data_IF_708109803177
#
_entry.id   IF_708109803177
#
_cell.length_a   1.000
_cell.length_b   1.000
_cell.length_c   1.000
_cell.angle_alpha   90.00
_cell.angle_beta   90.00
_cell.angle_gamma   90.00
#
_symmetry.space_group_name_H-M   'P 1'
#
loop_
_entity.id
_entity.type
_entity.pdbx_description
1 polymer ?
#
# COMPACT_ATOMS: atom_id res chain seq x y z
N UNK A 1 -20.71 6.65 33.46
CA UNK A 1 -19.42 7.16 34.81
C UNK A 1 -18.43 6.07 33.71
N UNK A 2 -17.44 6.43 33.31
CA UNK A 2 -16.10 5.66 32.78
C UNK A 2 -15.50 4.72 34.20
N UNK A 3 -15.80 3.73 33.75
CA UNK A 3 -15.01 2.63 34.46
C UNK A 3 -13.82 2.24 34.26
N UNK A 4 -12.85 2.81 34.40
CA UNK A 4 -11.28 2.41 34.24
C UNK A 4 -10.78 1.04 34.45
N UNK A 5 -11.41 0.43 35.60
CA UNK A 5 -10.98 -0.82 36.40
C UNK A 5 -11.87 -1.80 35.33
N UNK A 6 -12.89 -1.82 34.58
CA UNK A 6 -13.41 -2.58 33.75
C UNK A 6 -13.04 -2.25 32.53
N UNK A 7 -12.17 -1.25 31.67
CA UNK A 7 -11.67 -1.41 30.82
C UNK A 7 -10.86 -2.04 30.48
N UNK A 8 -9.66 -1.38 31.62
CA UNK A 8 -8.73 -2.55 31.86
C UNK A 8 -8.42 -3.85 32.20
N UNK A 9 -9.71 -4.62 32.74
CA UNK A 9 -9.95 -5.80 32.74
C UNK A 9 -10.18 -6.26 31.50
N UNK A 10 -11.09 -5.81 30.69
CA UNK A 10 -11.54 -6.15 29.11
C UNK A 10 -9.88 -5.87 28.48
N UNK A 11 -9.46 -5.27 28.25
CA UNK A 11 -8.69 -4.72 27.69
C UNK A 11 -7.06 -5.81 27.44
N UNK A 12 -6.89 -6.85 29.17
CA UNK A 12 -6.15 -7.27 29.09
C UNK A 12 -6.69 -8.58 28.95
N UNK A 13 -7.80 -9.08 29.27
CA UNK A 13 -8.18 -10.20 29.19
C UNK A 13 -8.53 -10.93 27.63
N UNK A 14 -8.89 -9.24 26.76
CA UNK A 14 -8.95 -9.76 25.57
C UNK A 14 -7.28 -10.25 24.86
N UNK A 15 -6.30 -9.69 25.09
CA UNK A 15 -4.98 -9.91 24.87
C UNK A 15 -4.98 -11.63 25.64
N UNK A 16 -4.70 -11.49 26.89
CA UNK A 16 -4.43 -12.91 27.44
C UNK A 16 -5.02 -14.22 27.40
N UNK A 17 -6.36 -13.79 27.89
CA UNK A 17 -7.49 -14.49 28.39
C UNK A 17 -8.68 -14.18 26.90
N UNK A 18 -8.96 -14.39 25.54
CA UNK A 18 -9.09 -13.92 24.82
C UNK A 18 -11.08 -14.32 25.12
N UNK A 19 -10.99 -15.87 24.76
CA UNK A 19 -11.86 -16.65 25.15
C UNK A 19 -12.61 -16.08 26.40
N UNK A 20 -12.25 -16.48 27.38
CA UNK A 20 -13.19 -16.21 28.34
C UNK A 20 -13.77 -14.92 29.16
N UNK A 21 -12.85 -14.08 28.20
CA UNK A 21 -13.14 -12.53 28.14
C UNK A 21 -14.47 -12.34 27.49
N UNK A 22 -14.44 -12.72 26.21
CA UNK A 22 -15.03 -12.69 25.44
C UNK A 22 -16.79 -12.96 25.76
N UNK A 23 -16.60 -14.76 26.32
CA UNK A 23 -17.89 -14.86 27.02
C UNK A 23 -18.65 -14.36 27.99
N UNK A 24 -17.55 -13.90 29.17
CA UNK A 24 -18.00 -12.54 30.18
C UNK A 24 -18.52 -11.57 29.81
N UNK A 25 -18.16 -11.08 28.36
CA UNK A 25 -18.50 -9.66 28.15
C UNK A 25 -19.86 -9.59 27.01
N UNK A 26 -20.34 -10.85 26.90
CA UNK A 26 -21.65 -11.19 25.30
C UNK A 26 -22.54 -10.98 26.36
N UNK A 27 -23.19 -10.83 27.10
CA UNK A 27 -24.22 -10.81 28.04
C UNK A 27 -24.56 -9.06 27.89
N UNK A 28 -23.25 -8.54 27.76
CA UNK A 28 -23.29 -6.54 28.09
C UNK A 28 -23.19 -6.51 26.57
N UNK A 29 -22.78 -7.21 25.39
CA UNK A 29 -22.89 -7.14 24.00
C UNK A 29 -23.78 -6.43 23.28
N UNK A 30 -25.09 -6.40 23.84
CA UNK A 30 -26.14 -5.74 23.43
C UNK A 30 -26.31 -3.88 23.49
N UNK A 31 -25.91 -3.63 24.42
CA UNK A 31 -25.84 -1.82 24.36
C UNK A 31 -23.98 -1.80 24.00
N UNK A 32 -24.68 -1.24 22.41
CA UNK A 32 -23.39 -0.50 21.63
C UNK A 32 -23.02 1.06 22.62
N UNK A 33 -23.99 1.49 22.68
CA UNK A 33 -23.14 2.60 23.82
C UNK A 33 -22.30 2.05 25.10
N UNK A 34 -22.83 1.79 25.73
CA UNK A 34 -22.04 0.61 26.86
C UNK A 34 -20.55 0.12 26.58
N UNK A 35 -20.63 -0.23 25.59
CA UNK A 35 -19.78 -1.04 24.70
C UNK A 35 -18.53 0.31 23.76
N UNK A 36 -19.03 1.05 23.31
CA UNK A 36 -18.27 2.65 23.31
C UNK A 36 -17.74 3.11 24.09
N UNK A 37 -18.45 3.48 25.43
CA UNK A 37 -17.86 3.94 26.31
C UNK A 37 -16.94 3.46 27.35
N UNK A 38 -17.05 2.01 27.40
CA UNK A 38 -16.61 0.90 28.77
C UNK A 38 -15.36 0.38 27.54
N UNK A 39 -15.41 0.33 25.99
CA UNK A 39 -14.14 -0.49 25.81
C UNK A 39 -13.78 0.44 24.20
N UNK A 40 -14.48 0.82 23.34
CA UNK A 40 -13.99 1.30 22.12
C UNK A 40 -13.56 2.46 22.21
N UNK A 41 -14.44 3.28 23.14
CA UNK A 41 -13.81 4.95 22.55
C UNK A 41 -12.25 4.84 23.98
N UNK A 42 -12.13 4.18 25.13
CA UNK A 42 -10.91 4.37 25.68
C UNK A 42 -9.80 3.84 24.89
N UNK A 43 -10.44 2.59 24.33
CA UNK A 43 -9.44 1.78 23.47
C UNK A 43 -8.70 2.93 22.29
N UNK A 44 -9.66 3.45 21.71
CA UNK A 44 -9.19 4.35 20.56
C UNK A 44 -8.47 5.58 20.77
N UNK A 45 -9.18 6.45 22.40
CA UNK A 45 -7.92 7.53 22.75
C UNK A 45 -7.35 7.26 23.71
N UNK A 46 -6.70 5.91 24.05
CA UNK A 46 -5.55 5.28 24.38
C UNK A 46 -4.36 4.93 23.77
N UNK A 47 -5.08 4.48 22.48
CA UNK A 47 -4.06 3.85 21.64
C UNK A 47 -3.79 5.03 20.64
N UNK A 48 -4.52 6.45 20.90
CA UNK A 48 -4.24 7.52 19.85
C UNK A 48 -3.11 8.34 20.62
N UNK A 49 -3.11 8.25 21.83
CA UNK A 49 -2.55 9.35 22.72
C UNK A 49 -0.94 8.42 22.59
N UNK A 50 -1.15 6.85 22.98
CA UNK A 50 -0.06 6.25 23.34
C UNK A 50 0.95 6.22 22.06
N UNK A 51 0.30 6.31 21.05
CA UNK A 51 0.96 6.47 19.53
C UNK A 51 1.78 7.90 19.55
N UNK A 52 1.00 9.07 20.30
CA UNK A 52 1.68 10.32 19.96
C UNK A 52 2.49 10.31 21.32
N UNK A 53 2.39 9.62 22.34
CA UNK A 53 3.91 9.61 23.06
C UNK A 53 4.58 9.05 22.34
N UNK A 54 5.05 8.18 22.20
CA UNK A 54 5.71 7.23 21.31
C UNK A 54 6.36 7.74 20.46
N UNK A 55 5.72 8.53 19.49
CA UNK A 55 6.40 9.46 18.73
C UNK A 55 7.28 10.36 19.32
N UNK A 56 7.49 10.87 20.57
CA UNK A 56 7.60 11.87 20.91
C UNK A 56 9.06 11.32 21.88
N UNK A 57 8.73 10.41 22.03
CA UNK A 57 10.20 9.90 22.70
C UNK A 57 11.34 8.99 21.96
N UNK A 58 10.18 8.36 21.00
CA UNK A 58 11.48 7.81 19.77
C UNK A 58 10.45 8.87 18.63
N UNK A 59 11.37 9.68 18.38
CA UNK A 59 11.22 10.61 16.83
C UNK A 59 11.52 9.81 15.60
N UNK A 60 10.86 9.47 14.72
CA UNK A 60 11.04 8.54 13.92
C UNK A 60 12.13 9.36 12.76
N UNK A 61 13.42 8.93 13.08
CA UNK A 61 14.52 9.10 12.34
C UNK A 61 14.34 8.61 10.96
N UNK A 62 13.53 7.92 10.53
CA UNK A 62 12.96 7.80 8.90
C UNK A 62 12.34 9.00 8.40
N UNK A 63 13.62 9.23 7.17
CA UNK A 63 12.86 10.88 7.02
C UNK A 63 11.52 10.70 6.19
N UNK A 64 10.65 9.57 6.02
CA UNK A 64 8.98 9.00 5.56
C UNK A 64 7.92 9.12 6.21
N UNK A 65 8.15 9.17 7.79
CA UNK A 65 7.15 9.29 8.54
C UNK A 65 7.25 10.74 9.49
N UNK A 66 6.12 11.67 8.85
CA UNK A 66 6.39 13.34 9.33
C UNK A 66 5.84 13.06 10.82
N UNK A 67 6.81 13.93 11.72
CA UNK A 67 6.76 14.10 13.11
C UNK A 67 4.68 14.32 13.34
N UNK A 68 4.22 13.36 14.23
CA UNK A 68 2.52 13.68 14.84
C UNK A 68 2.58 14.64 15.43
N UNK A 69 1.65 15.62 14.93
CA UNK A 69 1.30 16.78 15.33
C UNK A 69 0.31 16.80 16.58
N UNK A 70 -0.12 16.93 17.67
CA UNK A 70 -1.12 17.00 18.07
C UNK A 70 -2.74 17.06 17.60
N UNK A 71 -2.71 17.93 16.43
CA UNK A 71 -4.07 17.69 15.43
C UNK A 71 -3.76 16.41 14.74
N UNK A 72 -2.73 16.07 14.60
CA UNK A 72 -3.23 14.59 13.57
C UNK A 72 -2.99 13.62 14.65
N UNK A 73 -2.89 13.56 16.04
CA UNK A 73 -3.33 12.90 16.49
C UNK A 73 -5.06 13.01 17.07
N UNK A 74 -5.46 13.88 16.97
CA UNK A 74 -6.95 14.19 16.94
C UNK A 74 -7.81 13.98 16.25
N UNK A 75 -7.27 13.85 15.37
CA UNK A 75 -7.69 13.35 13.66
C UNK A 75 -7.50 11.93 13.30
N UNK A 76 -6.55 11.21 14.00
CA UNK A 76 -6.15 9.72 13.90
C UNK A 76 -7.38 9.34 14.83
N UNK A 77 -7.85 9.94 15.85
CA UNK A 77 -8.74 9.50 16.79
C UNK A 77 -10.34 9.65 16.19
N UNK A 78 -10.30 10.75 15.49
CA UNK A 78 -12.00 11.16 15.31
C UNK A 78 -12.08 9.45 13.58
N UNK A 79 -10.94 9.86 13.17
CA UNK A 79 -10.96 8.69 11.92
C UNK A 79 -10.60 7.29 12.24
N UNK A 80 -10.40 6.90 13.63
CA UNK A 80 -10.45 5.58 14.13
C UNK A 80 -11.76 5.02 14.59
N UNK A 81 -12.62 6.23 15.64
CA UNK A 81 -13.66 6.13 16.21
C UNK A 81 -14.96 5.78 14.66
N UNK A 82 -14.74 6.77 13.37
CA UNK A 82 -15.61 6.63 12.41
C UNK A 82 -15.21 5.01 11.65
N UNK A 83 -14.03 4.58 11.35
CA UNK A 83 -13.52 3.46 11.45
C UNK A 83 -14.21 2.45 11.86
N UNK A 84 -14.14 2.26 13.50
CA UNK A 84 -14.75 1.39 14.18
C UNK A 84 -16.21 0.98 14.14
N UNK A 85 -17.06 2.53 13.80
CA UNK A 85 -18.71 2.30 13.67
C UNK A 85 -18.80 1.36 12.46
N UNK A 86 -17.85 2.02 11.26
CA UNK A 86 -17.91 1.30 10.10
C UNK A 86 -17.57 -0.01 9.31
N UNK A 87 -16.69 -0.53 10.33
CA UNK A 87 -16.56 -1.83 10.56
C UNK A 87 -17.90 -2.69 11.11
N UNK A 88 -18.00 -2.66 11.91
CA UNK A 88 -19.37 -2.63 12.88
C UNK A 88 -20.43 -2.67 12.44
N UNK A 89 -20.66 -1.62 11.91
CA UNK A 89 -21.67 -2.12 10.62
C UNK A 89 -21.48 -3.02 9.29
N UNK A 90 -20.38 -3.10 8.86
CA UNK A 90 -20.32 -3.85 7.91
C UNK A 90 -20.38 -5.59 8.14
N UNK A 91 -19.81 -5.90 9.43
CA UNK A 91 -19.81 -7.36 9.41
C UNK A 91 -21.27 -7.82 10.20
N UNK A 92 -21.80 -6.54 11.15
CA UNK A 92 -23.61 -6.71 11.42
C UNK A 92 -24.41 -7.04 10.27
N UNK A 93 -24.30 -5.78 9.26
CA UNK A 93 -25.23 -6.42 7.68
C UNK A 93 -24.98 -7.58 7.29
N UNK A 94 -23.10 -7.62 6.85
CA UNK A 94 -23.13 -8.45 6.24
C UNK A 94 -23.54 -10.32 6.89
N UNK A 95 -23.27 -10.23 8.35
CA UNK A 95 -23.63 -11.33 9.15
C UNK A 95 -25.47 -11.63 8.80
N UNK A 96 -26.09 -10.44 8.90
CA UNK A 96 -27.69 -10.66 8.52
C UNK A 96 -28.12 -11.40 7.12
N UNK A 97 -26.99 -11.16 5.72
CA UNK A 97 -26.99 -12.25 4.63
C UNK A 97 -26.58 -14.03 4.66
N UNK A 98 -25.55 -14.10 5.27
CA UNK A 98 -25.46 -15.03 5.61
C UNK A 98 -26.55 -16.45 7.04
N UNK A 99 -27.59 -15.73 7.04
CA UNK A 99 -28.12 -16.09 8.54
C UNK A 99 -27.81 -15.97 10.06
N UNK A 100 -26.92 -15.40 9.78
CA UNK A 100 -26.81 -14.64 10.94
C UNK A 100 -27.71 -13.31 11.67
N UNK A 101 -27.35 -13.24 12.75
CA UNK A 101 -28.08 -12.04 13.53
C UNK A 101 -27.55 -10.77 13.24
N UNK A 102 -27.57 -9.80 12.52
CA UNK A 102 -27.48 -8.20 12.23
C UNK A 102 -27.93 -7.19 13.23
N UNK A 103 -27.05 -7.68 14.21
CA UNK A 103 -26.99 -6.96 15.27
C UNK A 103 -25.30 -6.08 15.23
N UNK A 104 -25.45 -4.82 14.94
CA UNK A 104 -24.97 -3.85 15.46
C UNK A 104 -24.27 -3.76 16.77
N UNK A 105 -24.39 -3.61 17.85
CA UNK A 105 -24.25 -3.39 19.49
C UNK A 105 -22.93 -4.70 19.29
N UNK A 106 -23.74 -6.07 18.90
CA UNK A 106 -22.93 -7.06 18.80
C UNK A 106 -21.54 -7.51 17.87
N UNK A 107 -22.03 -6.72 16.62
CA UNK A 107 -20.54 -6.86 15.94
C UNK A 107 -19.43 -5.44 16.17
N UNK A 108 -19.74 -4.40 17.53
CA UNK A 108 -19.05 -3.74 17.89
C UNK A 108 -17.98 -3.77 18.74
N UNK A 109 -18.87 -4.43 19.71
CA UNK A 109 -18.36 -5.71 21.06
C UNK A 109 -16.98 -6.17 19.96
N UNK A 110 -17.74 -7.24 19.49
CA UNK A 110 -16.81 -8.50 18.88
C UNK A 110 -15.77 -7.91 18.26
N UNK A 111 -15.78 -6.69 17.32
CA UNK A 111 -14.77 -6.26 16.71
C UNK A 111 -13.92 -5.28 17.48
N UNK A 112 -14.28 -4.58 18.46
CA UNK A 112 -13.59 -3.91 19.87
C UNK A 112 -12.44 -4.84 19.99
N UNK A 113 -13.28 -6.13 20.69
CA UNK A 113 -12.47 -6.90 21.91
C UNK A 113 -11.57 -7.67 20.86
N UNK A 114 -11.45 -8.15 19.59
CA UNK A 114 -10.80 -8.20 18.54
C UNK A 114 -9.41 -7.51 17.95
N UNK A 115 -10.01 -6.23 18.03
CA UNK A 115 -8.87 -5.11 17.33
C UNK A 115 -8.16 -5.21 18.97
N UNK A 116 -8.44 -5.11 20.02
CA UNK A 116 -7.23 -4.50 21.25
C UNK A 116 -6.15 -4.46 21.05
N UNK A 117 -5.52 -5.95 20.29
CA UNK A 117 -4.01 -6.33 19.90
C UNK A 117 -3.70 -5.07 18.80
N UNK A 118 -4.65 -5.02 17.83
CA UNK A 118 -4.28 -4.03 16.66
C UNK A 118 -3.77 -2.73 17.47
N UNK A 119 -4.66 -2.19 18.31
CA UNK A 119 -4.61 -0.64 19.02
C UNK A 119 -3.31 -0.74 19.69
N UNK A 120 -2.90 -1.80 20.23
CA UNK A 120 -1.31 -1.78 20.73
C UNK A 120 -0.63 -1.73 19.77
N UNK A 121 -0.70 -2.71 18.34
CA UNK A 121 0.80 -2.49 17.27
C UNK A 121 0.50 -0.86 16.73
N UNK A 122 -1.11 -0.30 16.50
CA UNK A 122 -1.04 1.00 15.56
C UNK A 122 0.06 2.03 16.95
N UNK A 123 0.17 1.48 18.06
CA UNK A 123 1.04 2.40 18.98
C UNK A 123 2.36 2.16 18.97
N UNK A 124 2.81 0.94 18.97
CA UNK A 124 3.90 0.39 19.12
C UNK A 124 5.04 0.27 17.60
N UNK A 125 4.70 0.82 16.48
CA UNK A 125 4.92 1.37 15.20
C UNK A 125 5.59 2.10 15.19
N UNK A 126 5.60 2.72 16.36
CA UNK A 126 6.63 4.23 16.89
C UNK A 126 8.18 3.76 17.31
N UNK A 127 7.79 2.25 17.36
CA UNK A 127 9.23 1.75 17.96
C UNK A 127 10.35 1.42 17.05
N UNK A 128 11.72 1.95 17.22
CA UNK A 128 12.56 1.76 15.81
C UNK A 128 13.23 0.37 15.86
N UNK A 129 13.69 0.43 14.66
CA UNK A 129 13.32 -0.79 13.84
C UNK A 129 12.23 -2.26 13.89
N UNK A 130 11.90 -2.56 15.04
CA UNK A 130 10.63 -3.62 15.16
C UNK A 130 9.21 -2.98 15.49
N UNK A 131 8.91 -1.66 15.86
CA UNK A 131 7.44 -1.07 15.71
C UNK A 131 6.82 -1.95 14.41
N UNK A 132 7.31 -1.50 13.25
CA UNK A 132 6.66 -1.70 12.51
C UNK A 132 6.17 -3.38 12.28
N UNK A 133 7.24 -4.31 12.34
CA UNK A 133 6.76 -5.65 12.76
C UNK A 133 5.90 -6.47 13.65
N UNK A 134 6.20 -5.53 15.10
CA UNK A 134 5.23 -5.92 16.32
C UNK A 134 3.92 -5.06 15.62
N UNK A 135 3.39 -4.15 14.59
CA UNK A 135 2.15 -3.23 14.18
C UNK A 135 1.51 -4.18 13.44
N UNK A 136 2.20 -5.09 12.90
CA UNK A 136 1.89 -5.97 11.55
C UNK A 136 1.46 -7.30 12.81
N UNK A 137 2.51 -7.81 13.37
CA UNK A 137 2.42 -9.01 13.91
C UNK A 137 0.94 -8.82 14.69
N UNK A 138 0.74 -7.87 15.20
CA UNK A 138 -0.81 -7.96 16.30
C UNK A 138 -2.20 -7.28 15.47
N UNK A 139 -1.85 -6.44 14.56
CA UNK A 139 -2.77 -6.39 13.29
C UNK A 139 -3.64 -8.03 12.72
N UNK A 140 -2.51 -8.68 12.60
CA UNK A 140 -2.51 -10.26 12.38
C UNK A 140 -3.22 -10.93 13.12
N UNK A 141 -2.66 -11.11 14.22
CA UNK A 141 -3.28 -11.51 15.70
C UNK A 141 -4.84 -11.10 16.00
N UNK A 142 -4.92 -9.76 15.88
CA UNK A 142 -6.18 -9.03 15.80
C UNK A 142 -7.48 -9.78 14.41
N UNK A 143 -7.28 -9.73 13.71
CA UNK A 143 -7.83 -10.79 12.26
C UNK A 143 -8.41 -12.32 12.85
N UNK A 144 -7.31 -12.51 13.61
CA UNK A 144 -7.28 -14.27 14.11
C UNK A 144 -8.07 -14.16 15.29
N UNK A 145 -7.93 -13.22 15.84
CA UNK A 145 -8.97 -13.06 16.88
C UNK A 145 -10.58 -12.65 16.74
N UNK A 146 -10.13 -11.88 15.65
CA UNK A 146 -11.84 -11.33 14.78
C UNK A 146 -12.80 -12.91 14.37
N UNK A 147 -12.07 -14.05 13.28
CA UNK A 147 -12.14 -15.14 13.28
C UNK A 147 -12.82 -15.31 14.02
N UNK A 148 -11.98 -15.74 15.23
CA UNK A 148 -12.56 -16.46 16.86
C UNK A 148 -13.76 -16.05 16.95
N UNK A 149 -14.12 -14.78 17.27
CA UNK A 149 -15.56 -13.94 18.25
C UNK A 149 -16.57 -14.12 17.82
N UNK A 150 -16.10 -13.99 16.20
CA UNK A 150 -17.36 -13.51 15.31
C UNK A 150 -18.53 -14.64 15.59
N UNK A 151 -18.52 -15.70 15.15
CA UNK A 151 -19.57 -16.53 15.16
C UNK A 151 -20.45 -16.34 16.39
N UNK A 152 -19.70 -16.49 17.49
CA UNK A 152 -20.15 -16.46 18.46
C UNK A 152 -21.38 -15.05 18.72
N UNK A 153 -20.81 -14.12 18.17
CA UNK A 153 -21.08 -12.86 18.48
C UNK A 153 -22.60 -12.81 17.43
N UNK A 154 -22.59 -12.67 16.21
CA UNK A 154 -23.18 -12.80 15.38
C UNK A 154 -24.37 -13.72 14.81
N UNK A 155 -23.88 -15.01 15.48
CA UNK A 155 -24.85 -16.49 15.79
C UNK A 155 -24.60 -16.60 14.37
N UNK A 156 -23.50 -16.71 13.40
CA UNK A 156 -23.57 -17.17 12.41
C UNK A 156 -23.13 -18.48 12.39
N UNK A 157 -23.98 -19.67 10.95
CA UNK A 157 -23.50 -20.81 11.29
C UNK A 157 -22.27 -21.14 10.47
N UNK A 158 -22.05 -22.17 11.45
CA UNK A 158 -20.43 -22.44 10.92
C UNK A 158 -20.39 -23.19 9.10
N UNK A 159 -21.47 -23.18 9.11
CA UNK A 159 -21.30 -23.67 7.14
C UNK A 159 -21.18 -22.12 6.42
N UNK A 160 -21.48 -21.03 6.31
CA UNK A 160 -21.22 -19.96 6.04
C UNK A 160 -20.52 -18.98 6.48
N UNK A 161 -19.65 -19.05 8.15
CA UNK A 161 -18.68 -18.49 8.68
C UNK A 161 -17.20 -18.04 7.22
N UNK A 162 -16.86 -19.21 6.87
CA UNK A 162 -15.70 -18.65 6.10
C UNK A 162 -16.17 -17.90 5.09
N UNK A 163 -17.30 -17.79 4.52
CA UNK A 163 -17.42 -16.86 3.38
C UNK A 163 -17.86 -15.43 3.89
N UNK A 164 -19.23 -15.08 5.30
CA UNK A 164 -19.11 -14.17 5.97
C UNK A 164 -18.04 -13.14 6.60
N UNK A 165 -16.85 -13.62 6.79
CA UNK A 165 -15.46 -13.75 7.14
C UNK A 165 -15.00 -13.03 6.07
N UNK A 166 -14.52 -13.26 4.49
CA UNK A 166 -13.95 -13.21 3.60
C UNK A 166 -14.73 -12.40 3.53
N UNK A 167 -16.17 -12.30 3.13
CA UNK A 167 -16.86 -11.07 1.97
C UNK A 167 -16.58 -9.80 3.16
N UNK A 168 -16.88 -9.92 4.01
CA UNK A 168 -16.56 -9.08 5.28
C UNK A 168 -15.38 -8.11 5.62
N UNK A 169 -14.38 -8.48 5.25
CA UNK A 169 -12.94 -8.13 5.12
C UNK A 169 -13.03 -7.79 3.72
N UNK A 170 -13.43 -8.09 2.39
CA UNK A 170 -12.84 -6.84 1.07
C UNK A 170 -13.95 -6.57 1.48
N UNK A 171 -15.40 -6.27 1.60
CA UNK A 171 -16.13 -4.70 1.87
C UNK A 171 -15.75 -4.41 2.71
N UNK A 172 -15.16 -4.00 3.74
CA UNK A 172 -14.02 -3.52 4.85
C UNK A 172 -13.08 -2.54 3.76
N UNK A 173 -12.12 -3.26 3.03
CA UNK A 173 -11.04 -2.91 2.11
C UNK A 173 -11.59 -2.20 1.11
N UNK A 174 -12.29 -2.11 0.70
CA UNK A 174 -13.11 -1.55 -0.55
C UNK A 174 -13.67 -0.28 0.16
N UNK A 175 -14.30 -0.35 1.36
CA UNK A 175 -14.49 0.94 1.53
C UNK A 175 -13.28 1.93 2.14
N UNK A 176 -12.89 1.40 2.82
CA UNK A 176 -11.23 2.00 3.21
C UNK A 176 -10.68 2.26 2.21
N UNK A 177 -10.85 1.80 0.60
CA UNK A 177 -10.03 2.63 -0.46
C UNK A 177 -11.30 3.64 -0.86
N UNK A 178 -12.42 3.46 -0.76
CA UNK A 178 -13.15 4.46 -1.00
C UNK A 178 -13.13 5.81 -0.23
N UNK A 179 -13.34 5.40 1.06
CA UNK A 179 -12.62 6.66 1.99
C UNK A 179 -11.16 7.50 1.85
N UNK A 180 -10.51 6.56 1.11
CA UNK A 180 -9.27 7.26 1.11
C UNK A 180 -9.14 7.79 -0.19
N UNK A 181 -9.58 7.42 -1.29
CA UNK A 181 -9.89 8.27 -2.63
C UNK A 181 -10.93 9.91 -2.07
N UNK A 182 -12.04 9.38 -1.04
CA UNK A 182 -13.48 10.89 -0.86
C UNK A 182 -12.14 11.75 0.00
N UNK A 183 -11.39 11.38 1.32
CA UNK A 183 -10.62 12.08 1.38
C UNK A 183 -9.07 12.59 1.28
N UNK A 184 -8.58 11.85 0.17
CA UNK A 184 -7.72 12.05 -0.68
C UNK A 184 -7.90 13.39 -1.25
N UNK A 185 -9.04 13.18 -2.17
CA UNK A 185 -9.65 14.02 -3.34
C UNK A 185 -10.31 15.26 -2.12
N UNK A 186 -10.53 15.26 -1.58
CA UNK A 186 -10.93 16.65 -0.42
C UNK A 186 -9.67 17.49 -0.11
N UNK A 187 -8.69 17.03 0.47
CA UNK A 187 -7.08 17.39 0.87
C UNK A 187 -7.04 18.38 -0.71
N UNK A 188 -7.01 17.80 -1.50
CA UNK A 188 -6.84 18.15 -3.21
C UNK A 188 -7.39 19.74 -3.41
N UNK A 189 -8.81 19.32 -3.10
CA UNK A 189 -9.96 20.03 -3.49
C UNK A 189 -9.78 21.28 -2.63
N UNK A 190 -9.37 21.81 -1.56
CA UNK A 190 -9.03 23.40 -0.96
C UNK A 190 -8.10 24.08 -1.94
N UNK A 191 -7.47 23.86 -3.09
CA UNK A 191 -7.06 24.68 -3.74
C UNK A 191 -6.59 24.54 -5.11
N UNK A 192 -8.23 24.30 -5.71
CA UNK A 192 -8.62 24.21 -7.07
C UNK A 192 -9.53 25.36 -7.46
N UNK A 193 -9.15 26.29 -6.94
CA UNK A 193 -10.21 27.66 -7.77
C UNK A 193 -9.31 28.84 -7.49
N UNK A 194 -7.66 28.92 -8.01
CA UNK A 194 -7.50 30.14 -9.02
C UNK A 194 -6.60 29.50 -9.74
N UNK A 195 -6.81 29.19 -10.88
CA UNK A 195 -6.63 29.24 -12.17
C UNK A 195 -6.51 30.27 -13.13
N UNK A 196 -5.51 31.36 -12.52
CA UNK A 196 -5.03 32.52 -13.26
C UNK A 196 -3.77 32.08 -13.39
N UNK A 197 -2.93 32.29 -14.57
CA UNK A 197 -1.47 32.08 -14.83
C UNK A 197 -1.04 33.43 -14.15
N UNK A 198 -0.20 33.19 -13.46
CA UNK A 198 0.53 34.50 -12.90
C UNK A 198 2.02 34.09 -12.41
N UNK A 199 3.29 34.67 -13.43
CA UNK A 199 4.45 34.14 -13.61
C UNK A 199 5.39 34.62 -12.28
N UNK A 200 5.51 33.99 -10.89
CA UNK A 200 5.66 34.32 -9.72
C UNK A 200 6.29 33.18 -8.65
N UNK A 201 7.63 33.55 -8.56
CA UNK A 201 8.24 32.44 -7.28
C UNK A 201 7.20 32.29 -6.45
N UNK A 202 7.14 30.71 -6.27
CA UNK A 202 6.77 30.53 -4.73
C UNK A 202 6.84 28.61 -4.71
N UNK A 203 7.98 28.55 -4.58
CA UNK A 203 8.42 27.20 -4.42
C UNK A 203 7.99 26.18 -3.35
N UNK A 204 7.03 26.27 -2.54
CA UNK A 204 6.25 25.42 -1.97
C UNK A 204 5.11 25.18 -2.03
N UNK A 205 4.35 25.04 -3.67
CA UNK A 205 2.93 24.38 -4.08
C UNK A 205 3.63 23.30 -5.49
N UNK A 206 4.83 23.36 -5.70
CA UNK A 206 4.98 22.25 -6.91
C UNK A 206 4.95 21.09 -6.78
N UNK A 207 4.91 20.33 -5.05
CA UNK A 207 5.59 19.57 -4.57
C UNK A 207 4.37 18.73 -4.45
N UNK A 208 3.61 18.71 -4.33
CA UNK A 208 2.75 17.44 -3.88
C UNK A 208 1.75 17.72 -5.41
N UNK A 209 1.68 18.24 -6.56
CA UNK A 209 0.98 18.41 -8.14
C UNK A 209 2.44 17.16 -8.90
N UNK A 210 3.21 17.41 -8.44
CA UNK A 210 4.13 16.25 -9.19
C UNK A 210 4.18 15.10 -8.61
N UNK A 211 3.73 14.84 -7.32
CA UNK A 211 3.98 13.51 -7.04
C UNK A 211 2.82 12.55 -7.72
N UNK A 212 1.47 13.01 -7.60
CA UNK A 212 0.54 12.50 -8.39
C UNK A 212 0.85 12.54 -10.15
N UNK A 213 1.07 13.60 -10.21
CA UNK A 213 1.23 13.23 -11.46
C UNK A 213 2.21 12.32 -12.43
N UNK A 214 3.00 12.23 -11.47
CA UNK A 214 3.73 10.93 -11.84
C UNK A 214 3.63 9.41 -11.86
N UNK A 215 2.25 9.27 -10.67
CA UNK A 215 1.65 8.16 -10.15
C UNK A 215 0.76 7.65 -11.20
N UNK A 216 0.17 8.87 -11.57
CA UNK A 216 -1.14 8.95 -12.60
C UNK A 216 -0.25 8.83 -13.87
N UNK A 217 0.68 8.98 -14.46
CA UNK A 217 1.17 9.04 -15.58
C UNK A 217 2.09 7.26 -15.68
N UNK A 218 2.35 6.95 -13.99
CA UNK A 218 3.05 5.14 -14.67
C UNK A 218 1.82 4.63 -14.07
N UNK A 219 0.91 4.75 -14.13
CA UNK A 219 -0.95 4.07 -13.91
C UNK A 219 -0.80 4.16 -15.54
N UNK A 220 -1.14 5.04 -16.16
CA UNK A 220 -1.33 4.86 -17.66
C UNK A 220 -0.38 4.14 -18.08
N UNK A 221 0.94 4.41 -18.09
CA UNK A 221 2.48 3.81 -18.77
C UNK A 221 2.06 2.35 -18.62
N UNK A 222 1.47 1.51 -17.68
CA UNK A 222 0.96 0.05 -17.02
C UNK A 222 -0.39 -0.48 -17.86
N UNK A 223 -1.25 1.21 -17.90
CA UNK A 223 -2.63 0.50 -18.60
C UNK A 223 -2.18 0.16 -20.19
N UNK A 224 -1.44 1.04 -20.49
CA UNK A 224 -0.98 1.32 -22.19
C UNK A 224 0.28 0.12 -22.52
N UNK A 225 0.31 -0.86 -21.79
CA UNK A 225 1.47 -1.99 -21.57
C UNK A 225 0.67 -2.92 -20.99
N UNK A 226 -0.46 -3.29 -20.95
CA UNK A 226 -1.51 -3.89 -20.38
C UNK A 226 -2.74 -4.38 -21.98
N UNK A 227 -2.55 -3.21 -22.12
CA UNK A 227 -3.45 -3.20 -23.18
C UNK A 227 -2.53 -3.87 -24.70
N UNK A 228 -1.52 -4.06 -24.52
CA UNK A 228 -0.82 -4.12 -25.97
C UNK A 228 -0.38 -5.71 -26.13
N UNK A 229 -1.00 -5.83 -27.37
CA UNK A 229 -0.72 -7.55 -28.12
C UNK A 229 0.27 -7.39 -28.80
N UNK A 230 0.70 -8.23 -29.41
CA UNK A 230 1.72 -8.85 -30.58
C UNK A 230 1.26 -10.38 -30.78
N UNK A 231 1.21 -9.84 -32.39
CA UNK A 231 1.11 -11.48 -32.72
C UNK A 231 2.29 -11.87 -33.77
N UNK A 232 3.43 -12.85 -32.64
CA UNK A 232 4.52 -13.03 -33.01
C UNK A 232 4.82 -13.94 -34.30
N UNK A 233 5.53 -14.29 -35.25
CA UNK A 233 6.31 -14.60 -36.53
C UNK A 233 5.94 -16.25 -36.15
N UNK A 234 5.42 -16.98 -37.10
CA UNK A 234 5.02 -17.98 -36.93
C UNK A 234 6.29 -19.23 -36.67
N UNK A 235 7.41 -18.25 -37.37
CA UNK A 235 8.56 -19.24 -37.43
C UNK A 235 9.49 -18.92 -36.39
N UNK A 236 9.41 -18.14 -35.31
CA UNK A 236 9.87 -17.74 -34.35
C UNK A 236 11.18 -17.10 -34.62
N UNK A 237 11.42 -16.48 -35.51
CA UNK A 237 12.56 -15.64 -36.03
C UNK A 237 12.61 -14.39 -35.57
N UNK A 238 13.69 -14.00 -34.94
CA UNK A 238 13.31 -12.58 -34.78
C UNK A 238 13.99 -11.66 -36.14
N UNK A 239 13.60 -10.63 -36.55
CA UNK A 239 14.41 -9.63 -37.23
C UNK A 239 15.29 -9.00 -36.84
N UNK A 240 16.51 -8.34 -38.07
CA UNK A 240 17.35 -7.43 -37.64
C UNK A 240 17.04 -6.13 -37.12
N UNK A 241 16.05 -5.58 -37.44
CA UNK A 241 15.14 -4.32 -36.79
C UNK A 241 15.01 -4.49 -35.85
N UNK A 242 14.17 -5.65 -35.34
CA UNK A 242 13.40 -6.29 -33.83
C UNK A 242 14.67 -5.75 -32.71
N UNK A 243 15.79 -6.59 -33.28
CA UNK A 243 16.94 -7.00 -32.33
C UNK A 243 17.36 -5.46 -31.83
N UNK A 244 17.43 -4.53 -33.21
CA UNK A 244 17.98 -2.97 -33.17
C UNK A 244 17.48 -1.87 -32.21
N UNK A 245 15.98 -2.16 -32.32
CA UNK A 245 15.33 -1.47 -31.75
C UNK A 245 14.91 -1.74 -30.48
N UNK A 246 15.39 -3.05 -29.95
CA UNK A 246 15.47 -3.88 -28.74
C UNK A 246 16.69 -3.36 -28.19
N UNK A 247 17.72 -3.14 -28.99
CA UNK A 247 19.02 -2.28 -28.08
C UNK A 247 18.72 -1.07 -28.30
N UNK A 248 18.42 -0.76 -29.14
CA UNK A 248 18.22 0.95 -28.80
C UNK A 248 17.26 1.21 -27.68
N UNK A 249 16.13 0.42 -27.12
CA UNK A 249 15.31 0.43 -26.13
C UNK A 249 16.16 0.72 -25.05
N UNK A 250 16.98 -0.31 -24.85
CA UNK A 250 17.74 -1.10 -23.44
C UNK A 250 18.84 -0.11 -23.46
N UNK A 251 19.66 0.73 -24.85
CA UNK A 251 20.65 2.01 -24.52
C UNK A 251 20.32 2.99 -23.81
N UNK A 252 18.97 3.68 -24.47
CA UNK A 252 18.01 4.59 -23.57
C UNK A 252 17.59 4.54 -22.46
N UNK A 253 17.43 3.19 -21.96
CA UNK A 253 16.88 2.53 -20.78
C UNK A 253 17.85 2.68 -19.51
N UNK A 254 19.83 2.22 -20.03
CA UNK A 254 20.72 2.85 -19.50
C UNK A 254 20.81 4.11 -18.77
N UNK A 255 20.83 5.29 -20.02
CA UNK A 255 20.92 6.38 -20.29
C UNK A 255 20.17 7.37 -19.04
N UNK A 256 19.07 6.48 -19.10
CA UNK A 256 18.04 7.19 -17.87
C UNK A 256 17.88 6.76 -16.55
N UNK A 257 18.45 5.40 -16.56
CA UNK A 257 18.71 5.24 -15.18
C UNK A 257 19.99 5.45 -14.42
N UNK A 258 20.98 6.44 -15.65
CA UNK A 258 22.17 6.68 -15.17
C UNK A 258 21.79 8.53 -14.97
N UNK A 259 20.89 9.17 -15.62
CA UNK A 259 20.31 10.08 -14.91
C UNK A 259 19.74 10.29 -13.64
N UNK A 260 18.82 9.41 -13.52
CA UNK A 260 18.13 8.80 -12.04
C UNK A 260 18.95 8.39 -10.98
N UNK A 261 20.25 7.92 -11.29
CA UNK A 261 20.99 7.39 -10.56
C UNK A 261 22.16 8.97 -9.87
N UNK A 262 22.74 9.65 -10.65
CA UNK A 262 23.34 10.84 -10.80
C UNK A 262 22.48 11.72 -10.03
N UNK A 263 20.78 11.62 -10.15
CA UNK A 263 19.87 12.47 -9.54
C UNK A 263 19.93 11.99 -8.10
N UNK A 264 20.12 10.71 -8.18
CA UNK A 264 19.57 10.20 -6.41
C UNK A 264 21.02 10.75 -5.62
N UNK A 265 22.33 10.40 -6.56
CA UNK A 265 23.70 10.89 -5.56
C UNK A 265 23.64 12.16 -5.68
N UNK A 266 23.61 13.47 -6.23
CA UNK A 266 23.02 14.59 -6.12
C UNK A 266 22.12 15.05 -4.93
N UNK A 267 21.55 14.33 -4.73
CA UNK A 267 20.32 13.93 -3.80
C UNK A 267 20.85 13.67 -2.31
N UNK A 268 21.43 12.80 -2.49
CA UNK A 268 22.34 12.13 -0.99
C UNK A 268 23.53 12.95 -1.08
N UNK A 269 24.29 13.77 -1.79
CA UNK A 269 25.45 14.58 -1.65
C UNK A 269 24.81 15.77 -0.50
N UNK A 270 23.69 16.43 -1.14
CA UNK A 270 22.87 17.19 -0.44
C UNK A 270 22.08 16.76 1.02
N UNK A 271 21.77 15.51 0.99
CA UNK A 271 21.35 15.29 2.23
C UNK A 271 22.64 14.68 3.25
N UNK A 272 23.99 14.40 2.72
CA UNK A 272 24.68 14.47 3.90
C UNK A 272 25.51 15.46 4.23
N UNK A 273 25.17 16.87 3.68
CA UNK A 273 25.25 18.45 3.82
C UNK A 273 24.17 19.00 4.77
N UNK A 274 23.34 18.26 4.61
CA UNK A 274 21.89 18.93 5.92
C UNK A 274 21.58 19.73 4.96
N UNK A 275 21.49 19.79 3.17
CA UNK A 275 21.20 21.29 2.16
C UNK A 275 19.53 20.72 1.71
N UNK A 276 19.51 19.15 1.86
CA UNK A 276 17.88 18.55 1.62
C UNK A 276 16.81 19.34 2.43
N UNK A 277 16.57 20.65 1.67
CA UNK A 277 15.59 21.38 2.78
C UNK A 277 13.80 21.32 2.54
N UNK A 278 13.59 20.21 1.58
CA UNK A 278 11.92 20.00 1.53
C UNK A 278 11.68 18.22 1.17
N UNK A 279 10.54 17.60 1.83
CA UNK A 279 9.78 16.54 1.74
C UNK A 279 9.72 16.54 0.22
N UNK A 280 9.96 17.44 -0.62
CA UNK A 280 9.29 17.43 -2.22
C UNK A 280 10.79 16.61 -2.78
N UNK A 281 12.01 17.09 -2.30
CA UNK A 281 13.59 16.50 -2.94
C UNK A 281 13.30 14.97 -2.72
N UNK A 282 12.73 15.00 -1.45
CA UNK A 282 13.39 13.55 -0.47
C UNK A 282 12.07 12.45 -1.33
N UNK A 283 10.88 12.90 -1.61
CA UNK A 283 9.76 12.05 -2.48
C UNK A 283 10.02 11.91 -3.89
N UNK A 284 10.67 12.85 -4.46
CA UNK A 284 11.41 12.71 -5.68
C UNK A 284 12.24 12.08 -6.07
N UNK A 285 13.07 11.49 -5.16
CA UNK A 285 13.88 10.02 -4.74
C UNK A 285 13.44 9.37 -5.26
N UNK A 286 12.21 8.77 -4.28
CA UNK A 286 11.51 7.93 -3.95
C UNK A 286 10.98 7.30 -4.88
N UNK A 287 9.91 8.56 -6.05
CA UNK A 287 9.36 8.13 -7.07
C UNK A 287 10.47 7.95 -8.19
N UNK A 288 11.56 8.36 -8.09
CA UNK A 288 12.93 8.27 -8.65
C UNK A 288 13.31 6.64 -8.94
N UNK A 289 13.14 6.12 -7.68
CA UNK A 289 13.84 4.77 -7.75
C UNK A 289 12.26 3.73 -8.02
N UNK A 290 10.87 4.25 -7.86
CA UNK A 290 10.05 3.30 -8.44
C UNK A 290 9.80 3.75 -10.13
N UNK A 291 10.25 4.25 -10.95
CA UNK A 291 10.60 4.84 -11.97
C UNK A 291 11.96 4.01 -12.35
N UNK A 292 12.91 3.80 -12.12
CA UNK A 292 14.05 3.16 -12.21
C UNK A 292 13.77 1.08 -12.48
N UNK A 293 12.26 0.73 -11.17
CA UNK A 293 11.96 -0.48 -11.28
C UNK A 293 11.26 -0.46 -12.70
N UNK A 294 10.42 0.18 -13.24
CA UNK A 294 9.84 0.40 -14.90
C UNK A 294 10.53 1.07 -15.86
N UNK A 295 11.59 1.21 -15.64
CA UNK A 295 12.19 2.38 -16.60
C UNK A 295 12.15 1.67 -18.07
N UNK A 296 12.42 0.17 -18.44
CA UNK A 296 12.41 -0.22 -19.79
C UNK A 296 10.88 0.18 -19.90
N UNK A 297 10.22 -0.50 -19.49
CA UNK A 297 8.45 0.07 -19.91
C UNK A 297 8.19 1.30 -20.27
N UNK A 298 8.62 2.28 -19.53
CA UNK A 298 8.33 3.94 -19.89
C UNK A 298 9.29 4.04 -21.30
N UNK A 299 10.19 3.32 -21.39
CA UNK A 299 11.01 3.75 -22.27
C UNK A 299 10.18 3.40 -23.73
N UNK A 300 10.12 2.07 -23.86
CA UNK A 300 9.01 1.71 -24.92
C UNK A 300 8.07 2.33 -24.86
N UNK A 301 7.27 2.42 -24.12
CA UNK A 301 5.89 3.02 -24.49
C UNK A 301 6.13 5.05 -24.20
N UNK A 302 7.16 5.58 -23.93
CA UNK A 302 7.22 6.95 -24.38
C UNK A 302 8.01 7.17 -25.88
N UNK A 303 8.50 6.10 -26.42
CA UNK A 303 9.29 6.09 -27.69
C UNK A 303 7.97 5.16 -28.98
N UNK A 304 6.99 4.82 -28.16
CA UNK A 304 5.77 4.85 -29.05
C UNK A 304 6.02 3.31 -29.67
N UNK A 305 6.56 2.57 -28.72
CA UNK A 305 6.77 0.90 -28.74
C UNK A 305 5.74 0.04 -28.63
N UNK A 306 5.92 -0.66 -28.81
CA UNK A 306 4.77 -2.03 -28.14
C UNK A 306 5.68 -2.95 -27.21
N UNK A 307 4.98 -3.08 -26.04
CA UNK A 307 5.43 -3.84 -24.90
C UNK A 307 5.37 -5.46 -24.89
N UNK A 308 4.29 -5.82 -25.62
CA UNK A 308 4.27 -7.35 -25.98
C UNK A 308 5.16 -7.63 -27.14
N UNK A 309 5.72 -6.94 -28.05
CA UNK A 309 7.07 -7.18 -28.94
C UNK A 309 7.82 -7.11 -28.57
N UNK A 310 8.30 -6.19 -26.97
CA UNK A 310 9.88 -6.03 -26.85
C UNK A 310 10.04 -7.29 -25.62
N UNK A 311 8.88 -7.66 -24.77
CA UNK A 311 9.25 -8.99 -23.62
C UNK A 311 9.49 -10.05 -24.93
N UNK A 312 8.36 -9.77 -26.04
CA UNK A 312 8.78 -11.23 -26.86
C UNK A 312 10.08 -11.16 -27.67
N UNK A 313 10.79 -10.30 -28.00
CA UNK A 313 12.03 -10.33 -28.32
C UNK A 313 13.06 -10.52 -27.22
N UNK A 314 12.85 -10.01 -25.94
CA UNK A 314 13.92 -10.00 -24.75
C UNK A 314 13.75 -11.30 -24.51
N UNK A 315 12.70 -12.35 -24.63
CA UNK A 315 12.47 -13.95 -24.22
C UNK A 315 13.45 -14.83 -25.58
N UNK A 316 12.88 -14.01 -26.98
CA UNK A 316 13.48 -14.83 -27.97
C UNK A 316 15.07 -14.61 -27.90
N UNK A 317 15.91 -13.31 -27.88
CA UNK A 317 17.27 -13.55 -27.03
C UNK A 317 17.75 -14.06 -26.19
N UNK A 318 17.00 -13.71 -24.98
CA UNK A 318 17.29 -14.80 -24.00
C UNK A 318 17.67 -16.35 -24.37
N UNK A 319 16.85 -16.81 -25.05
CA UNK A 319 16.57 -18.21 -25.54
C UNK A 319 17.69 -18.76 -26.06
N UNK A 320 17.66 -18.12 -27.07
CA UNK A 320 18.94 -17.98 -28.09
C UNK A 320 20.65 -18.13 -27.59
N UNK A 321 20.82 -16.96 -26.68
CA UNK A 321 22.09 -17.08 -25.83
C UNK A 321 22.30 -18.84 -25.25
N UNK A 322 20.86 -18.74 -24.31
CA UNK A 322 21.27 -20.11 -23.21
C UNK A 322 21.19 -21.37 -24.37
N UNK A 323 20.23 -21.19 -25.13
CA UNK A 323 20.05 -22.89 -26.15
C UNK A 323 20.83 -23.08 -27.41
N UNK A 324 20.91 -21.52 -27.72
CA UNK A 324 22.38 -21.65 -29.07
C UNK A 324 21.68 -22.09 -30.73
N UNK A 325 21.67 -23.56 -30.73
CA UNK A 325 21.05 -24.30 -32.10
C UNK A 325 20.38 -25.35 -31.42
N UNK A 326 19.86 -25.51 -30.83
CA UNK A 326 18.54 -26.52 -30.55
C UNK A 326 17.64 -26.50 -31.88
N UNK A 327 17.64 -25.31 -32.39
CA UNK A 327 16.12 -25.59 -33.76
C UNK A 327 16.30 -24.21 -34.62
N UNK A 328 15.68 -24.41 -36.02
CA UNK A 328 16.52 -23.03 -36.90
C UNK A 328 16.44 -22.16 -36.64
N UNK A 329 14.90 -21.73 -35.74
CA UNK A 329 14.57 -20.28 -34.58
C UNK A 329 15.32 -19.69 -34.07
N UNK A 330 15.79 -20.12 -32.95
CA UNK A 330 16.67 -20.48 -31.87
C UNK A 330 18.63 -20.35 -32.72
N UNK A 331 18.70 -21.15 -33.63
CA UNK A 331 20.19 -20.88 -34.52
C UNK A 331 19.61 -19.65 -34.96
N UNK A 332 18.47 -19.18 -35.71
CA UNK A 332 19.11 -18.17 -36.70
C UNK A 332 18.71 -16.44 -35.69
N UNK A 333 18.10 -16.95 -34.53
CA UNK A 333 18.24 -15.85 -33.43
C UNK A 333 19.31 -15.41 -32.97
N UNK A 334 20.34 -16.60 -32.24
CA UNK A 334 21.44 -16.65 -31.99
C UNK A 334 22.53 -15.87 -32.77
N UNK A 335 22.41 -16.31 -33.78
CA UNK A 335 23.35 -15.65 -35.22
C UNK A 335 22.98 -14.14 -34.97
N UNK A 336 21.78 -13.30 -34.47
CA UNK A 336 21.57 -11.94 -34.55
C UNK A 336 22.07 -11.80 -33.13
N UNK A 337 21.43 -12.39 -31.84
CA UNK A 337 22.31 -11.99 -30.96
C UNK A 337 24.15 -11.94 -30.95
N UNK A 338 24.51 -12.42 -31.91
CA UNK A 338 26.09 -12.54 -32.07
C UNK A 338 26.24 -11.07 -33.09
N UNK A 339 25.52 -11.29 -33.80
CA UNK A 339 25.81 -9.48 -34.33
C UNK A 339 25.55 -8.58 -33.81
N UNK A 340 24.87 -8.37 -32.15
CA UNK A 340 24.93 -7.23 -31.40
C UNK A 340 25.59 -7.54 -30.30
N UNK A 341 26.25 -8.61 -29.74
CA UNK A 341 26.79 -9.01 -28.57
C UNK A 341 27.60 -7.99 -27.92
N UNK A 342 28.39 -6.95 -28.76
CA UNK A 342 29.28 -6.26 -27.85
C UNK A 342 28.19 -5.35 -26.69
N UNK A 343 27.11 -4.89 -27.83
CA UNK A 343 26.37 -3.47 -27.25
C UNK A 343 25.46 -4.19 -26.30
N UNK A 344 24.90 -5.54 -26.63
CA UNK A 344 24.13 -6.21 -25.80
C UNK A 344 24.99 -6.41 -23.88
N UNK A 345 26.26 -6.60 -24.37
CA UNK A 345 27.20 -6.73 -23.22
C UNK A 345 27.33 -5.77 -22.50
N UNK A 346 27.16 -4.36 -23.18
CA UNK A 346 27.63 -3.26 -22.76
C UNK A 346 26.19 -2.72 -21.56
N UNK A 347 24.62 -2.88 -22.03
CA UNK A 347 23.90 -2.99 -21.43
C UNK A 347 23.13 -3.73 -20.54
N UNK A 348 24.49 -4.86 -20.38
CA UNK A 348 23.86 -5.73 -19.10
C UNK A 348 23.08 -6.30 -19.27
N UNK A 349 22.54 -6.82 -20.76
CA UNK A 349 21.85 -8.09 -21.38
C UNK A 349 22.35 -9.65 -20.96
#
# INVERSE_FOLDING_TARGET
MFDFKRTLELIKGAVFDPQPTWDSYLPDADDWKKTAAVLTGPLIVGSGVLAFILDRIFPNRMAFIPDTSLLDMIKGIVMAAVAAVIIAFIFAFLAGLFKGKNSFPKALAATSLAFVPGYFGNALVHLPWIGWLLGMALGIYGLVLLWRILPGYLEVPGSSRVGHYILSLAACIAVFVIMGFVFGAGMAGSKVTDFAIDERDDAGSAAASSIFGGLERQGRIIESADQDSFDPPGNGKLSRSQVRDFVAVMAKTQEFRNDQAERLEALSEKAENNDVASMAEAMSGLAGVASIANAEMEVVKTGGGNWAEHQWVKEQLFTARIQKDINDAVSHNYALYQEFEEELKELGF
#
